data_IF_362438876303
#
_entry.id   IF_362438876303
#
_cell.length_a   1.000
_cell.length_b   1.000
_cell.length_c   1.000
_cell.angle_alpha   90.00
_cell.angle_beta   90.00
_cell.angle_gamma   90.00
#
_symmetry.space_group_name_H-M   'P 1'
#
loop_
_entity.id
_entity.type
_entity.pdbx_description
1 polymer ?
#
# COMPACT_ATOMS: atom_id res chain seq x y z
N UNK A 1 11.46 -13.64 -22.48
CA UNK A 1 10.79 -12.25 -22.47
C UNK A 1 10.77 -11.10 -21.53
N UNK A 2 10.24 -9.87 -21.50
CA UNK A 2 9.83 -8.92 -20.05
C UNK A 2 9.58 -9.93 -19.57
N UNK A 3 9.54 -10.15 -17.63
CA UNK A 3 8.32 -10.36 -17.26
C UNK A 3 7.72 -10.01 -15.98
N UNK A 4 6.43 -9.79 -15.46
CA UNK A 4 5.76 -9.25 -13.99
C UNK A 4 6.82 -9.63 -13.14
N UNK A 5 6.90 -8.50 -12.24
CA UNK A 5 7.47 -8.66 -10.88
C UNK A 5 6.24 -7.90 -10.04
N UNK A 6 5.86 -8.23 -9.32
CA UNK A 6 4.21 -8.08 -8.10
C UNK A 6 4.40 -8.24 -6.74
N UNK A 7 4.70 -6.88 -6.34
CA UNK A 7 4.99 -6.93 -5.05
C UNK A 7 3.64 -6.64 -3.84
N UNK A 8 3.06 -7.53 -3.25
CA UNK A 8 1.84 -7.04 -2.51
C UNK A 8 2.24 -6.78 -1.72
N UNK A 9 1.98 -5.24 -0.60
CA UNK A 9 2.31 -5.24 1.03
C UNK A 9 1.34 -4.72 1.74
N UNK A 10 0.20 -5.77 2.40
CA UNK A 10 -1.02 -5.45 3.06
C UNK A 10 -1.16 -4.34 4.25
N UNK A 11 -1.90 -3.66 4.71
CA UNK A 11 -2.21 -2.87 5.40
C UNK A 11 -2.56 -3.34 6.58
N UNK A 12 -2.55 -3.21 8.14
CA UNK A 12 -2.54 -3.77 8.96
C UNK A 12 -2.34 -2.19 10.00
N UNK A 13 -3.16 -1.37 11.10
CA UNK A 13 -2.94 -0.75 11.38
C UNK A 13 -3.06 -0.61 13.08
N UNK A 14 -4.84 -1.39 13.39
CA UNK A 14 -4.48 -2.23 14.90
C UNK A 14 -4.39 -3.35 14.38
N UNK A 15 -3.40 -4.63 14.87
CA UNK A 15 -3.63 -5.53 14.69
C UNK A 15 -4.52 -6.10 15.26
N UNK A 16 -6.15 -6.81 14.17
CA UNK A 16 -7.03 -7.87 15.06
C UNK A 16 -6.76 -9.04 14.17
N UNK A 17 -6.00 -10.14 14.44
CA UNK A 17 -6.86 -11.38 13.55
C UNK A 17 -8.16 -11.26 13.80
N UNK A 18 -9.09 -10.49 13.22
CA UNK A 18 -10.89 -10.15 14.01
C UNK A 18 -11.24 -10.72 12.92
N UNK A 19 -11.44 -11.66 13.31
CA UNK A 19 -13.01 -12.12 12.85
C UNK A 19 -13.85 -11.12 14.22
N UNK A 20 -13.69 -10.59 14.24
CA UNK A 20 -14.93 -8.81 14.38
C UNK A 20 -16.41 -9.44 14.47
N UNK A 21 -16.99 -10.18 14.18
CA UNK A 21 -17.81 -11.22 14.19
C UNK A 21 -17.95 -12.14 15.33
N UNK A 22 -16.57 -12.81 14.60
CA UNK A 22 -16.54 -14.17 16.01
C UNK A 22 -16.84 -15.90 15.30
N UNK A 23 -17.14 -15.47 13.75
CA UNK A 23 -17.91 -16.57 12.79
C UNK A 23 -16.28 -17.16 12.41
N UNK A 24 -15.25 -17.57 12.77
CA UNK A 24 -14.21 -18.37 12.33
C UNK A 24 -13.43 -17.62 11.06
N UNK A 25 -14.19 -16.67 10.17
CA UNK A 25 -13.38 -16.40 8.77
C UNK A 25 -12.79 -15.36 8.98
N UNK A 26 -11.71 -15.27 7.99
CA UNK A 26 -10.49 -14.53 7.97
C UNK A 26 -11.12 -13.14 7.20
N UNK A 27 -11.15 -11.74 7.43
CA UNK A 27 -11.25 -10.77 6.60
C UNK A 27 -9.89 -10.20 5.48
N UNK A 28 -10.46 -10.42 4.53
CA UNK A 28 -10.03 -10.39 3.40
C UNK A 28 -9.96 -8.51 2.67
N UNK A 29 -8.57 -8.52 2.84
CA UNK A 29 -8.20 -6.80 2.59
C UNK A 29 -8.25 -7.01 0.58
N UNK A 30 -8.52 -6.14 -0.03
CA UNK A 30 -8.13 -5.72 -1.47
C UNK A 30 -7.00 -6.14 -1.82
N UNK A 31 -5.70 -6.14 -0.81
CA UNK A 31 -4.54 -6.38 -1.73
C UNK A 31 -4.43 -7.59 -1.43
N UNK A 32 -4.65 -8.62 -0.59
CA UNK A 32 -5.14 -9.79 -0.50
C UNK A 32 -5.55 -10.27 -1.61
N UNK A 33 -7.21 -10.02 -1.87
CA UNK A 33 -8.21 -10.57 -2.83
C UNK A 33 -7.31 -9.88 -4.30
N UNK A 34 -6.76 -8.93 -4.63
CA UNK A 34 -5.32 -8.72 -5.81
C UNK A 34 -4.40 -9.68 -6.09
N UNK A 35 -3.96 -10.08 -4.77
CA UNK A 35 -2.99 -11.53 -4.77
C UNK A 35 -3.71 -13.03 -4.95
N UNK A 36 -4.89 -12.81 -4.73
CA UNK A 36 -5.76 -14.02 -4.72
C UNK A 36 -5.69 -14.12 -6.28
N UNK A 37 -6.14 -13.29 -6.92
CA UNK A 37 -6.66 -13.14 -8.23
C UNK A 37 -5.01 -13.03 -9.45
N UNK A 38 -3.79 -12.80 -8.77
CA UNK A 38 -3.00 -13.49 -9.49
C UNK A 38 -2.78 -14.33 -10.61
N UNK A 39 -2.50 -14.98 -11.73
CA UNK A 39 -2.65 -15.93 -12.06
C UNK A 39 -0.58 -16.67 -11.48
N UNK A 40 -0.62 -17.83 -11.50
CA UNK A 40 0.58 -18.50 -11.16
C UNK A 40 0.46 -19.67 -9.93
N UNK A 41 1.41 -20.28 -9.49
CA UNK A 41 1.42 -21.33 -8.80
C UNK A 41 2.22 -20.88 -7.35
N UNK A 42 1.74 -21.11 -6.00
CA UNK A 42 1.02 -22.35 -5.87
C UNK A 42 -1.04 -21.68 -6.14
N UNK A 43 -1.66 -22.46 -6.62
CA UNK A 43 -3.37 -22.03 -7.39
C UNK A 43 -3.48 -21.42 -5.59
N UNK A 44 -3.87 -22.22 -5.13
CA UNK A 44 -4.51 -22.41 -3.45
C UNK A 44 -3.48 -21.36 -2.89
N UNK A 45 -4.58 -20.34 -1.82
CA UNK A 45 -3.51 -19.71 -0.76
C UNK A 45 -3.99 -20.14 0.33
N UNK A 46 -2.67 -20.33 1.53
CA UNK A 46 -3.29 -20.46 2.67
C UNK A 46 -4.24 -19.30 2.92
N UNK A 47 -5.13 -20.36 4.13
CA UNK A 47 -6.50 -18.94 4.52
C UNK A 47 -6.01 -17.97 4.70
N UNK A 48 -4.65 -18.03 5.62
CA UNK A 48 -4.09 -16.86 6.33
C UNK A 48 -2.70 -16.59 6.02
N UNK A 49 -2.26 -15.90 4.97
CA UNK A 49 -0.32 -16.61 4.56
C UNK A 49 -0.09 -15.42 5.56
N UNK A 50 1.04 -15.30 5.98
CA UNK A 50 1.72 -14.93 6.37
C UNK A 50 2.85 -13.71 5.45
N UNK A 51 2.99 -14.89 4.90
CA UNK A 51 3.81 -14.35 3.57
C UNK A 51 3.79 -15.50 2.26
N UNK A 52 3.59 -15.16 0.98
CA UNK A 52 3.38 -16.07 -0.24
C UNK A 52 4.12 -15.64 -1.10
N UNK A 53 4.05 -16.45 -2.48
CA UNK A 53 5.31 -16.22 -3.90
C UNK A 53 3.99 -16.94 -4.70
N UNK A 54 3.97 -16.23 -5.44
CA UNK A 54 3.62 -16.94 -6.87
C UNK A 54 4.49 -16.81 -7.99
N UNK A 55 4.21 -17.96 -8.93
CA UNK A 55 5.23 -18.34 -10.29
C UNK A 55 4.52 -18.31 -11.55
N UNK A 56 4.13 -17.68 -12.29
CA UNK A 56 3.55 -18.36 -14.00
C UNK A 56 4.57 -18.44 -14.97
N UNK A 57 4.26 -19.47 -14.97
CA UNK A 57 5.24 -19.81 -16.40
C UNK A 57 4.25 -19.97 -17.54
N UNK A 58 5.24 -19.58 -19.08
CA UNK A 58 4.65 -19.98 -20.38
C UNK A 58 5.54 -20.73 -20.62
N UNK A 59 5.09 -22.26 -20.84
CA UNK A 59 6.16 -22.62 -21.15
C UNK A 59 7.52 -23.19 -20.03
N UNK A 60 8.30 -22.80 -20.83
CA UNK A 60 9.43 -22.61 -19.63
C UNK A 60 9.81 -21.34 -19.17
N UNK A 61 9.38 -20.24 -20.10
CA UNK A 61 9.99 -18.76 -19.54
C UNK A 61 8.92 -18.87 -18.42
N UNK A 62 9.63 -17.77 -17.41
CA UNK A 62 8.87 -17.06 -16.01
C UNK A 62 8.48 -16.03 -16.84
N UNK A 63 7.49 -15.57 -17.13
CA UNK A 63 6.34 -14.49 -17.48
C UNK A 63 5.66 -13.87 -15.94
N UNK A 64 5.42 -13.87 -15.18
CA UNK A 64 5.44 -13.19 -13.86
C UNK A 64 5.93 -14.19 -12.66
N UNK A 65 6.50 -13.20 -11.58
CA UNK A 65 6.44 -13.62 -9.95
C UNK A 65 5.74 -13.03 -9.58
N UNK A 66 5.06 -13.14 -8.44
CA UNK A 66 4.64 -12.29 -6.67
C UNK A 66 4.84 -12.44 -5.71
N UNK A 67 4.99 -11.62 -5.13
CA UNK A 67 5.15 -12.00 -3.49
C UNK A 67 4.30 -11.17 -2.42
N UNK A 68 3.29 -11.86 -1.72
CA UNK A 68 2.73 -11.04 -0.80
C UNK A 68 2.88 -11.30 0.75
N UNK A 69 2.94 -10.36 1.53
CA UNK A 69 3.66 -9.89 3.04
C UNK A 69 2.16 -9.58 3.87
N UNK A 70 1.75 -9.72 4.18
CA UNK A 70 0.74 -9.67 5.41
C UNK A 70 1.12 -8.45 6.08
N UNK A 71 0.75 -7.27 6.82
CA UNK A 71 0.96 -6.56 7.24
C UNK A 71 0.80 -6.26 9.65
N UNK A 72 0.66 -7.56 10.22
CA UNK A 72 1.27 -7.97 11.08
C UNK A 72 2.51 -8.98 10.93
N UNK A 73 3.75 -8.15 12.06
CA UNK A 73 4.72 -8.96 11.71
C UNK A 73 4.52 -9.99 13.30
N UNK A 74 4.04 -11.34 12.75
CA UNK A 74 4.67 -12.43 13.91
C UNK A 74 5.74 -12.75 12.66
N UNK A 75 6.82 -13.75 12.72
CA UNK A 75 7.72 -14.17 12.21
C UNK A 75 8.43 -15.20 12.68
N UNK A 76 7.82 -16.46 12.33
CA UNK A 76 7.86 -17.80 12.90
C UNK A 76 10.10 -18.16 12.21
N UNK A 77 10.40 -17.40 11.81
CA UNK A 77 12.03 -17.62 11.43
C UNK A 77 12.63 -16.95 11.98
N UNK A 78 13.45 -18.14 12.78
CA UNK A 78 14.16 -18.01 14.48
C UNK A 78 16.27 -16.62 13.83
N UNK A 79 16.26 -16.44 12.50
CA UNK A 79 17.10 -15.78 12.22
C UNK A 79 17.05 -14.33 12.21
N UNK A 80 15.32 -14.21 11.83
CA UNK A 80 14.74 -12.67 11.74
C UNK A 80 14.38 -12.20 13.25
N UNK A 81 14.18 -12.96 14.33
CA UNK A 81 14.20 -12.56 15.63
C UNK A 81 15.37 -11.39 16.62
N UNK A 82 16.57 -11.98 15.68
CA UNK A 82 17.44 -11.00 16.05
C UNK A 82 17.65 -9.64 15.35
N UNK A 83 16.80 -9.44 14.45
CA UNK A 83 16.97 -8.55 13.63
C UNK A 83 15.46 -7.72 14.42
N UNK A 84 14.56 -8.26 14.56
CA UNK A 84 13.37 -7.80 15.44
C UNK A 84 13.36 -6.85 16.09
N UNK A 85 14.65 -6.37 17.17
CA UNK A 85 14.97 -5.92 18.41
C UNK A 85 15.75 -4.42 17.52
N UNK A 86 16.17 -4.38 16.31
CA UNK A 86 17.05 -3.72 16.34
C UNK A 86 16.52 -2.63 15.33
N UNK A 87 15.97 -3.36 13.79
CA UNK A 87 14.78 -2.07 13.01
C UNK A 87 13.69 -1.44 13.50
N UNK A 88 13.72 -1.21 14.96
CA UNK A 88 12.38 -0.46 15.06
C UNK A 88 10.84 -0.50 14.61
N UNK A 89 10.29 -1.62 14.45
CA UNK A 89 9.06 -2.12 14.31
C UNK A 89 8.97 -3.09 12.87
N UNK A 90 8.20 -3.67 12.44
CA UNK A 90 8.21 -4.23 11.13
C UNK A 90 7.80 -3.81 10.10
N UNK A 91 7.51 -2.59 9.76
CA UNK A 91 7.75 -1.68 8.22
C UNK A 91 8.98 -1.87 7.25
N UNK A 92 10.08 -1.63 8.62
CA UNK A 92 11.27 -1.63 7.56
C UNK A 92 11.84 -2.99 7.18
N UNK A 93 11.36 -3.93 8.06
CA UNK A 93 11.65 -5.56 7.32
C UNK A 93 10.68 -5.75 5.87
N UNK A 94 9.45 -5.14 5.95
CA UNK A 94 8.57 -5.55 4.74
C UNK A 94 9.24 -4.74 3.59
N UNK A 95 9.56 -3.47 3.74
CA UNK A 95 9.82 -2.70 2.44
C UNK A 95 11.51 -3.59 2.26
N UNK A 96 12.34 -3.94 3.39
CA UNK A 96 13.68 -5.37 2.82
C UNK A 96 13.52 -6.31 1.88
N UNK A 97 12.12 -6.89 2.69
CA UNK A 97 11.97 -7.99 2.10
C UNK A 97 11.28 -7.96 0.72
N UNK A 98 10.41 -6.83 0.48
CA UNK A 98 10.51 -6.46 -0.85
C UNK A 98 11.43 -6.14 -1.94
N UNK A 99 12.58 -5.28 -1.32
CA UNK A 99 13.84 -4.77 -2.14
C UNK A 99 14.31 -6.58 -2.48
N UNK A 100 14.92 -7.10 -1.69
CA UNK A 100 15.57 -8.43 -1.55
C UNK A 100 14.94 -9.27 -2.89
N UNK A 101 13.68 -9.75 -2.59
CA UNK A 101 12.43 -10.40 -3.24
C UNK A 101 12.41 -9.87 -4.97
N UNK A 102 12.11 -8.38 -5.25
CA UNK A 102 12.44 -8.26 -6.48
C UNK A 102 13.57 -8.32 -6.64
N UNK A 103 15.04 -7.59 -6.00
CA UNK A 103 16.19 -7.81 -6.76
C UNK A 103 16.73 -8.78 -7.14
N UNK A 104 15.83 -10.39 -6.56
CA UNK A 104 16.37 -11.95 -6.54
C UNK A 104 15.69 -11.35 -8.12
N UNK A 105 14.35 -11.43 -8.03
CA UNK A 105 13.84 -12.01 -9.79
C UNK A 105 14.10 -10.65 -10.93
N UNK A 106 14.72 -9.44 -10.48
CA UNK A 106 14.60 -8.72 -11.72
C UNK A 106 15.77 -8.32 -12.66
N UNK A 107 15.66 -8.38 -14.01
CA UNK A 107 16.12 -8.42 -15.27
C UNK A 107 16.26 -6.99 -15.79
N UNK A 108 16.82 -6.30 -16.83
CA UNK A 108 16.75 -4.96 -17.17
C UNK A 108 15.33 -5.30 -18.16
N UNK A 109 14.73 -4.71 -18.30
CA UNK A 109 13.28 -4.83 -19.24
C UNK A 109 12.21 -5.90 -18.55
N UNK A 110 12.25 -5.76 -17.28
CA UNK A 110 11.11 -6.49 -16.33
C UNK A 110 10.05 -5.05 -16.01
N UNK A 111 9.07 -5.66 -15.66
CA UNK A 111 7.65 -4.76 -15.44
C UNK A 111 7.60 -4.76 -13.83
N UNK A 112 8.28 -3.47 -12.63
CA UNK A 112 7.70 -3.97 -11.14
C UNK A 112 6.32 -3.22 -11.26
N UNK A 113 5.48 -4.14 -10.53
CA UNK A 113 4.24 -3.87 -9.67
C UNK A 113 4.45 -3.77 -8.27
N UNK A 114 4.00 -2.48 -7.60
CA UNK A 114 3.85 -2.30 -6.30
C UNK A 114 2.74 -2.08 -5.63
N UNK A 115 2.07 -2.93 -5.25
CA UNK A 115 0.75 -2.62 -4.63
C UNK A 115 0.60 -2.57 -2.99
N UNK A 116 0.06 -1.96 -2.67
CA UNK A 116 -0.64 -2.07 -0.75
C UNK A 116 -1.33 -0.87 -0.19
N UNK A 117 -1.93 -1.59 1.15
CA UNK A 117 -3.04 -0.94 1.61
C UNK A 117 -2.29 -0.57 2.85
N UNK A 118 -2.97 0.85 3.34
CA UNK A 118 -3.01 1.74 4.87
C UNK A 118 -1.03 1.82 4.79
N UNK A 119 -0.65 1.33 5.81
CA UNK A 119 1.06 0.65 6.23
C UNK A 119 1.32 0.14 5.21
N UNK A 120 1.40 -0.59 4.52
CA UNK A 120 1.62 -1.33 3.41
C UNK A 120 1.60 -0.34 1.75
N UNK A 121 0.57 0.82 1.78
CA UNK A 121 0.81 1.81 0.80
C UNK A 121 2.49 2.15 1.34
N UNK A 122 2.52 2.39 2.29
CA UNK A 122 3.79 3.26 2.80
C UNK A 122 4.82 2.88 2.45
N UNK A 123 4.72 0.99 2.86
CA UNK A 123 6.08 0.01 2.67
C UNK A 123 6.12 -0.18 0.63
N UNK A 124 4.93 -0.02 0.03
CA UNK A 124 4.83 0.22 -1.28
C UNK A 124 5.42 1.32 -2.13
N UNK A 125 5.06 2.48 -1.26
CA UNK A 125 5.86 3.87 -2.05
C UNK A 125 7.61 4.33 -1.54
N UNK A 126 7.48 3.74 -0.17
CA UNK A 126 8.97 3.71 0.51
C UNK A 126 9.72 2.70 -0.81
N UNK A 127 9.36 1.87 -0.73
CA UNK A 127 10.21 0.78 -1.65
C UNK A 127 10.45 1.41 -3.17
N UNK A 128 9.02 1.72 -3.52
CA UNK A 128 9.38 2.61 -4.82
C UNK A 128 10.57 3.72 -4.84
N UNK A 129 10.51 4.14 -3.95
CA UNK A 129 11.58 5.53 -3.85
C UNK A 129 12.70 5.08 -3.81
N UNK A 130 13.36 4.09 -2.66
CA UNK A 130 14.22 3.54 -2.70
C UNK A 130 14.47 2.85 -3.87
N UNK A 131 14.02 2.00 -4.59
CA UNK A 131 14.30 1.34 -5.88
C UNK A 131 14.63 2.73 -6.86
N UNK A 132 13.46 3.56 -7.16
CA UNK A 132 14.27 4.61 -7.90
C UNK A 132 15.18 5.50 -7.61
N UNK A 133 15.73 5.43 -6.13
CA UNK A 133 17.06 6.37 -5.86
C UNK A 133 18.65 5.78 -6.10
N UNK A 134 18.13 3.99 -6.10
CA UNK A 134 19.37 3.53 -5.04
C UNK A 134 19.89 2.77 -6.37
N UNK A 135 18.34 2.13 -7.06
CA UNK A 135 18.92 1.22 -8.12
C UNK A 135 18.44 -0.78 -7.23
N UNK A 136 18.69 -1.21 -8.06
CA UNK A 136 18.50 -2.98 -7.29
C UNK A 136 19.74 -3.64 -7.11
N UNK A 137 19.65 -4.84 -6.39
CA UNK A 137 20.94 -5.64 -6.05
C UNK A 137 20.74 -6.13 -7.57
N UNK A 138 22.12 -6.50 -8.27
CA UNK A 138 22.47 -7.50 -8.88
C UNK A 138 22.26 -9.24 -8.74
N UNK A 139 21.10 -9.93 -8.96
CA UNK A 139 21.12 -11.13 -8.74
C UNK A 139 22.10 -12.31 -9.11
N UNK A 140 22.78 -11.98 -10.61
CA UNK A 140 23.58 -12.99 -10.99
C UNK A 140 25.18 -12.34 -10.21
N UNK A 141 25.53 -11.32 -10.11
CA UNK A 141 26.60 -11.05 -9.55
C UNK A 141 26.97 -11.13 -8.23
N UNK A 142 25.92 -11.03 -7.09
CA UNK A 142 25.84 -11.81 -5.73
C UNK A 142 25.17 -12.93 -5.09
N UNK A 143 24.64 -13.80 -6.39
CA UNK A 143 23.94 -14.94 -6.72
C UNK A 143 23.05 -14.55 -5.76
N UNK A 144 22.19 -14.15 -6.10
CA UNK A 144 20.82 -13.77 -4.95
C UNK A 144 19.34 -15.38 -5.50
N UNK A 145 19.72 -16.02 -5.68
CA UNK A 145 19.24 -17.32 -6.20
C UNK A 145 19.81 -18.43 -5.31
N UNK A 146 20.83 -18.33 -4.35
CA UNK A 146 21.29 -19.18 -3.08
C UNK A 146 19.87 -19.08 -2.16
N UNK A 147 19.76 -20.05 -2.07
CA UNK A 147 17.93 -19.88 -0.97
C UNK A 147 19.41 -20.27 0.45
N UNK A 148 20.02 -20.77 0.56
CA UNK A 148 21.40 -21.38 1.75
C UNK A 148 20.72 -19.78 2.72
N UNK A 149 20.32 -20.38 4.34
CA UNK A 149 20.12 -19.29 5.50
C UNK A 149 21.10 -18.34 5.17
N UNK A 150 22.21 -18.44 4.88
CA UNK A 150 23.32 -17.52 5.17
C UNK A 150 23.21 -16.51 4.17
N UNK A 151 23.43 -16.85 2.89
CA UNK A 151 22.98 -16.39 1.59
C UNK A 151 21.20 -15.14 1.94
N UNK A 152 20.63 -15.96 2.46
CA UNK A 152 19.57 -15.17 2.73
C UNK A 152 19.85 -13.72 3.42
N UNK A 153 20.22 -14.18 4.97
CA UNK A 153 20.90 -13.40 5.54
C UNK A 153 21.66 -12.29 5.23
N UNK A 154 22.88 -12.52 4.34
CA UNK A 154 23.73 -11.25 3.27
C UNK A 154 22.81 -10.41 2.60
N UNK A 155 21.85 -11.11 1.84
CA UNK A 155 20.76 -10.19 0.81
C UNK A 155 20.12 -9.43 1.34
N UNK A 156 19.61 -9.85 2.67
CA UNK A 156 18.78 -9.00 3.62
C UNK A 156 19.75 -7.99 4.68
N UNK A 157 21.21 -8.27 5.10
CA UNK A 157 21.80 -7.11 5.08
C UNK A 157 22.18 -6.20 3.56
N UNK A 158 22.47 -6.50 2.48
CA UNK A 158 22.72 -5.52 1.56
C UNK A 158 21.48 -4.71 1.42
N UNK A 159 20.35 -5.21 1.27
CA UNK A 159 19.04 -4.73 1.36
C UNK A 159 18.98 -3.30 2.35
N UNK A 160 19.09 -3.52 3.48
CA UNK A 160 18.88 -2.97 4.96
C UNK A 160 20.59 -1.89 4.79
N UNK A 161 21.59 -2.77 4.13
CA UNK A 161 22.34 -0.99 3.93
C UNK A 161 21.90 -0.31 2.83
N UNK A 162 20.88 -0.45 1.88
CA UNK A 162 20.85 0.35 0.65
C UNK A 162 19.72 1.18 1.25
N UNK A 163 19.06 0.28 2.13
CA UNK A 163 17.91 1.42 2.75
C UNK A 163 18.09 2.82 3.77
N UNK A 164 19.14 2.16 4.42
CA UNK A 164 20.17 3.24 5.50
C UNK A 164 20.90 4.36 4.36
N UNK A 165 21.37 4.40 3.06
CA UNK A 165 21.96 4.82 2.28
C UNK A 165 20.59 6.30 1.80
N UNK A 166 19.40 5.39 1.39
CA UNK A 166 18.66 6.45 1.21
C UNK A 166 17.71 7.16 2.02
N UNK A 167 18.00 6.52 3.22
CA UNK A 167 17.15 7.16 4.32
C UNK A 167 18.75 8.24 4.28
N UNK A 168 19.76 7.86 4.42
CA UNK A 168 20.42 9.55 5.11
C UNK A 168 20.70 10.13 3.99
N UNK A 169 20.26 10.29 2.64
CA UNK A 169 19.70 11.08 1.76
C UNK A 169 19.01 12.02 2.13
N UNK A 170 17.72 11.54 2.40
CA UNK A 170 16.14 12.31 2.24
C UNK A 170 16.49 13.24 3.78
N UNK A 171 17.08 14.19 3.47
CA UNK A 171 17.27 15.64 4.63
C UNK A 171 15.95 15.51 5.31
N UNK A 172 16.23 15.20 6.41
CA UNK A 172 15.36 16.59 7.67
C UNK A 172 14.47 15.67 8.67
N UNK A 173 14.72 14.27 8.67
CA UNK A 173 14.14 13.73 9.75
C UNK A 173 15.35 13.54 11.18
N UNK A 174 15.23 14.04 12.11
CA UNK A 174 16.10 13.76 13.51
C UNK A 174 15.49 12.46 14.02
N UNK A 175 14.78 12.27 13.90
CA UNK A 175 14.27 10.82 14.86
C UNK A 175 14.56 9.64 14.35
N UNK A 176 14.87 9.53 12.55
CA UNK A 176 15.43 8.45 11.73
C UNK A 176 17.17 8.43 11.90
N UNK A 177 17.62 9.64 12.34
CA UNK A 177 19.35 10.11 12.60
C UNK A 177 19.35 9.23 14.45
N UNK A 178 18.84 9.61 14.93
CA UNK A 178 18.61 8.45 16.39
C UNK A 178 18.70 7.33 15.78
N UNK A 179 17.86 6.83 15.55
CA UNK A 179 17.38 5.57 15.08
C UNK A 179 18.26 4.66 14.59
N UNK A 180 18.75 5.48 13.41
CA UNK A 180 20.27 5.14 12.15
C UNK A 180 21.06 4.87 12.93
N UNK A 181 21.31 5.71 14.30
CA UNK A 181 22.67 5.80 15.65
C UNK A 181 22.39 4.13 16.11
N UNK A 182 21.06 4.20 16.05
CA UNK A 182 20.89 3.14 17.52
C UNK A 182 20.89 1.73 16.49
N UNK A 183 20.54 1.05 14.98
CA UNK A 183 20.84 0.61 14.39
C UNK A 183 22.40 0.67 14.33
N UNK A 184 23.02 1.48 13.92
CA UNK A 184 24.48 1.51 14.32
C UNK A 184 25.46 1.18 15.20
N UNK A 185 24.82 1.40 16.77
CA UNK A 185 25.06 0.92 17.48
C UNK A 185 24.77 -1.03 17.99
N UNK A 186 23.63 -1.33 17.65
CA UNK A 186 22.88 -3.03 18.05
C UNK A 186 24.02 -4.01 16.85
N UNK A 187 23.88 -3.38 15.66
CA UNK A 187 24.58 -4.29 14.73
C UNK A 187 26.09 -3.54 13.88
N UNK A 188 27.16 -3.10 14.58
CA UNK A 188 28.37 -2.06 13.89
C UNK A 188 28.89 -2.80 12.58
N UNK A 189 27.95 -4.09 12.13
CA UNK A 189 28.67 -4.70 10.65
C UNK A 189 27.27 -4.37 9.51
N UNK A 190 26.25 -4.23 10.25
CA UNK A 190 24.88 -3.60 9.33
C UNK A 190 24.92 -2.58 8.33
N UNK A 191 25.26 -1.16 9.00
CA UNK A 191 25.57 -0.01 8.61
C UNK A 191 26.83 0.73 7.74
N UNK A 192 27.46 -0.29 8.12
CA UNK A 192 28.99 -0.17 6.89
C UNK A 192 29.88 -0.51 5.95
N UNK A 193 28.71 -2.12 5.79
CA UNK A 193 28.46 -2.73 4.77
C UNK A 193 27.83 -1.40 3.42
N UNK A 194 29.08 -1.43 2.53
CA UNK A 194 28.75 -0.71 1.13
C UNK A 194 28.25 -2.06 0.27
N UNK A 195 27.17 -1.88 -0.22
CA UNK A 195 27.25 -2.66 -1.63
C UNK A 195 28.13 -2.41 -2.81
N UNK A 196 28.56 -3.35 -3.25
CA UNK A 196 29.61 -2.85 -4.16
C UNK A 196 28.97 -2.41 -5.28
N UNK A 197 28.87 -1.07 -6.08
CA UNK A 197 28.30 -0.45 -7.36
C UNK A 197 28.27 -1.20 -8.18
N UNK A 198 29.43 -2.30 -8.65
CA UNK A 198 29.47 -2.88 -9.80
C UNK A 198 28.60 -4.10 -9.74
N UNK A 199 28.01 -4.00 -8.33
CA UNK A 199 26.76 -5.29 -8.13
C UNK A 199 25.55 -4.81 -8.10
N UNK A 200 24.86 -3.65 -8.65
CA UNK A 200 24.16 -3.15 -8.18
C UNK A 200 23.58 -2.85 -9.97
N UNK A 201 22.32 -2.45 -9.98
CA UNK A 201 21.63 -2.40 -11.59
C UNK A 201 20.93 -1.18 -10.80
N UNK A 202 21.07 -0.14 -11.58
CA UNK A 202 20.53 1.43 -12.09
C UNK A 202 19.44 1.56 -12.73
N UNK A 203 18.69 2.77 -12.37
CA UNK A 203 18.06 3.42 -13.26
C UNK A 203 16.95 2.27 -13.81
N UNK A 204 16.33 1.77 -12.81
CA UNK A 204 15.72 0.68 -12.66
C UNK A 204 14.11 1.52 -12.77
N UNK A 205 13.67 1.26 -14.08
CA UNK A 205 11.76 1.53 -13.78
C UNK A 205 10.75 1.03 -13.00
N UNK A 206 9.63 1.40 -12.81
CA UNK A 206 8.87 0.88 -12.13
C UNK A 206 7.66 1.06 -12.94
N UNK A 207 6.86 0.31 -13.44
CA UNK A 207 6.12 0.22 -13.89
C UNK A 207 4.52 1.22 -13.13
N UNK A 208 4.41 0.67 -12.15
CA UNK A 208 3.18 1.01 -11.38
C UNK A 208 3.29 1.06 -10.15
N UNK A 209 2.91 1.85 -8.92
CA UNK A 209 2.72 1.96 -8.20
C UNK A 209 1.35 2.17 -7.35
N UNK A 210 0.45 1.07 -6.87
CA UNK A 210 -1.23 1.32 -6.68
C UNK A 210 -1.58 0.75 -4.99
N UNK A 211 -2.06 1.55 -5.04
CA UNK A 211 -1.84 1.66 -2.97
C UNK A 211 -3.57 2.06 -2.92
N UNK A 212 -3.87 1.43 -1.59
CA UNK A 212 -5.30 1.86 -0.72
C UNK A 212 -4.97 2.52 -0.07
N UNK A 213 -5.58 4.43 0.12
CA UNK A 213 -5.48 5.02 1.44
C UNK A 213 -4.30 5.24 2.05
N UNK A 214 -3.17 5.36 1.22
CA UNK A 214 -1.85 5.42 1.89
C UNK A 214 -2.20 6.54 3.38
N UNK A 215 -1.66 6.19 4.58
CA UNK A 215 -1.82 6.75 5.75
C UNK A 215 -0.41 6.79 6.33
N UNK A 216 0.08 7.39 7.06
CA UNK A 216 0.99 8.55 7.50
C UNK A 216 1.82 10.16 7.15
N UNK A 217 0.77 10.89 7.06
CA UNK A 217 1.00 12.35 7.07
C UNK A 217 1.50 12.79 8.49
N UNK A 218 0.95 12.22 9.36
CA UNK A 218 1.65 12.35 10.88
C UNK A 218 2.87 11.73 11.54
N UNK A 219 2.94 10.48 10.69
CA UNK A 219 3.84 9.58 10.76
C UNK A 219 3.03 8.06 11.21
N UNK A 220 3.16 7.01 10.91
CA UNK A 220 3.17 6.02 12.06
C UNK A 220 3.27 5.96 13.45
N UNK A 221 2.40 5.80 14.30
CA UNK A 221 2.41 6.07 15.08
C UNK A 221 2.86 4.91 15.84
N UNK A 222 3.50 4.80 16.72
CA UNK A 222 4.33 3.60 17.46
C UNK A 222 3.75 3.55 19.03
N UNK A 223 2.85 3.37 20.13
CA UNK A 223 2.66 3.38 20.60
C UNK A 223 3.69 2.46 21.86
N UNK A 224 4.44 3.11 22.48
CA UNK A 224 4.91 2.30 23.59
C UNK A 224 4.95 1.94 24.97
N UNK A 225 3.74 3.09 24.98
CA UNK A 225 2.89 2.23 26.54
C UNK A 225 1.62 3.42 25.65
N UNK A 226 0.24 3.46 27.14
CA UNK A 226 -0.57 4.57 26.58
C UNK A 226 -0.70 5.97 26.41
N UNK A 227 0.52 6.27 26.59
CA UNK A 227 0.54 7.69 26.96
C UNK A 227 2.08 8.31 25.59
N UNK A 228 2.72 7.24 24.79
CA UNK A 228 4.03 7.99 24.74
C UNK A 228 3.68 7.14 23.10
N UNK A 229 3.29 8.45 22.38
CA UNK A 229 3.56 8.22 20.93
C UNK A 229 4.54 8.94 19.90
N UNK A 230 5.42 7.77 19.34
CA UNK A 230 6.30 8.04 18.40
C UNK A 230 5.98 8.14 16.95
N UNK A 231 5.99 8.84 16.51
CA UNK A 231 5.94 9.16 15.07
C UNK A 231 6.79 9.24 14.27
N UNK A 232 6.84 7.45 13.77
CA UNK A 232 7.74 6.89 13.03
C UNK A 232 7.50 7.22 11.84
N UNK A 233 7.92 7.20 10.38
CA UNK A 233 7.95 6.91 8.66
C UNK A 233 6.86 7.96 8.47
N UNK A 234 7.37 9.64 8.65
CA UNK A 234 6.68 10.89 7.94
C UNK A 234 6.88 10.62 6.58
N UNK A 235 6.10 10.63 5.95
CA UNK A 235 6.92 11.41 4.27
C UNK A 235 7.91 12.28 4.10
N UNK A 236 8.63 12.41 4.00
CA UNK A 236 9.81 13.15 3.97
C UNK A 236 9.36 13.81 2.32
N UNK A 237 9.09 13.52 1.72
CA UNK A 237 8.60 14.08 0.13
C UNK A 237 7.18 13.12 -0.36
N UNK A 238 6.39 13.75 -0.98
CA UNK A 238 5.18 13.31 -1.34
C UNK A 238 5.05 13.08 -2.51
N UNK A 239 6.31 13.55 -3.69
CA UNK A 239 6.03 13.24 -4.87
C UNK A 239 6.98 11.84 -5.32
N UNK A 240 6.15 11.39 -6.06
CA UNK A 240 6.56 10.06 -6.92
C UNK A 240 7.55 10.39 -7.86
N UNK A 241 8.37 9.32 -7.79
CA UNK A 241 9.63 9.59 -8.66
C UNK A 241 9.41 9.52 -9.94
N UNK A 242 9.98 10.26 -10.78
CA UNK A 242 9.87 10.21 -12.40
C UNK A 242 10.02 8.44 -13.16
N UNK A 243 10.56 8.18 -12.39
CA UNK A 243 11.41 6.60 -12.97
C UNK A 243 9.81 5.39 -12.66
N UNK A 244 8.63 6.02 -12.05
CA UNK A 244 7.46 5.37 -11.66
C UNK A 244 6.78 5.87 -13.03
N UNK A 245 6.18 4.63 -13.91
CA UNK A 245 5.36 5.19 -14.68
C UNK A 245 3.82 5.63 -14.85
N UNK A 246 2.74 4.57 -13.65
CA UNK A 246 1.99 5.05 -13.22
C UNK A 246 1.85 4.82 -11.53
N UNK A 247 0.95 6.06 -10.93
CA UNK A 247 0.43 6.45 -9.75
C UNK A 247 -0.34 5.74 -9.70
N UNK A 248 -1.81 5.00 -8.43
CA UNK A 248 -3.24 4.62 -8.54
C UNK A 248 -3.34 4.52 -7.64
N UNK A 249 -3.90 5.38 -6.81
CA UNK A 249 -4.54 5.61 -5.12
C UNK A 249 -6.09 5.13 -5.35
N UNK A 250 -6.36 4.95 -4.71
CA UNK A 250 -7.89 4.50 -4.33
C UNK A 250 -8.02 4.98 -2.79
N UNK A 251 -8.72 5.97 -2.39
CA UNK A 251 -8.60 7.17 -1.34
C UNK A 251 -10.18 6.95 -0.71
N UNK A 252 -10.12 6.95 0.67
CA UNK A 252 -11.30 7.28 1.80
C UNK A 252 -12.11 8.32 1.68
N UNK A 253 -13.22 8.10 1.05
CA UNK A 253 -13.72 9.94 1.44
C UNK A 253 -14.77 10.22 2.63
N UNK A 254 -15.02 9.16 3.59
CA UNK A 254 -15.99 9.40 4.23
C UNK A 254 -15.10 8.88 5.74
N UNK A 255 -13.77 8.65 5.42
CA UNK A 255 -12.72 8.40 6.74
C UNK A 255 -12.97 9.76 7.56
N UNK A 256 -12.46 10.15 9.26
CA UNK A 256 -12.33 11.04 10.07
C UNK A 256 -11.21 11.20 10.77
N UNK A 257 -10.79 9.62 11.17
CA UNK A 257 -9.65 9.59 12.48
C UNK A 257 -8.93 10.42 11.77
N UNK A 258 -8.01 11.60 12.50
CA UNK A 258 -7.09 12.14 12.42
C UNK A 258 -5.47 11.68 11.72
N UNK A 259 -5.34 10.65 12.35
CA UNK A 259 -4.40 9.67 12.62
C UNK A 259 -4.51 8.44 10.82
N UNK A 260 -5.77 8.79 10.41
CA UNK A 260 -5.87 8.22 9.09
C UNK A 260 -5.91 9.31 7.70
N UNK A 261 -5.65 10.27 8.00
CA UNK A 261 -5.23 11.17 7.11
C UNK A 261 -4.86 10.81 5.64
N UNK A 262 -5.16 10.82 4.60
CA UNK A 262 -4.48 10.29 3.81
C UNK A 262 -3.40 10.96 3.05
N UNK A 263 -1.75 10.89 2.71
CA UNK A 263 -0.54 11.13 1.88
C UNK A 263 -1.16 11.45 0.51
N UNK A 264 -1.59 12.38 0.28
CA UNK A 264 -1.74 12.74 -1.67
C UNK A 264 -0.12 12.20 -2.09
N UNK A 265 -0.67 11.84 -3.44
CA UNK A 265 0.56 12.58 -3.97
C UNK A 265 0.44 14.11 -5.07
N UNK A 266 1.77 14.33 -5.01
CA UNK A 266 1.70 15.43 -6.12
C UNK A 266 1.09 15.51 -7.84
N UNK A 267 0.59 16.01 -8.44
CA UNK A 267 -0.30 16.01 -9.44
C UNK A 267 1.20 15.90 -10.37
N UNK A 268 1.17 14.93 -11.59
CA UNK A 268 2.30 14.74 -12.67
C UNK A 268 1.47 13.87 -13.47
N UNK A 269 1.98 13.57 -14.60
CA UNK A 269 1.04 12.71 -15.03
C UNK A 269 1.50 11.16 -15.35
N UNK A 270 0.70 10.24 -15.61
CA UNK A 270 0.33 9.07 -14.95
C UNK A 270 -0.12 8.95 -13.82
N UNK A 271 0.08 10.18 -12.77
CA UNK A 271 -0.62 9.65 -11.17
C UNK A 271 -2.17 9.87 -11.54
N UNK A 272 -2.57 9.31 -10.92
CA UNK A 272 -4.43 9.17 -10.87
C UNK A 272 -4.73 8.47 -9.50
N UNK A 273 -5.42 9.81 -8.75
CA UNK A 273 -5.73 9.33 -7.52
C UNK A 273 -7.69 9.50 -7.58
N UNK A 274 -7.96 8.36 -6.98
CA UNK A 274 -9.77 8.91 -7.10
C UNK A 274 -10.04 8.01 -5.81
N UNK A 275 -10.89 8.93 -5.26
CA UNK A 275 -11.76 9.42 -4.48
C UNK A 275 -13.08 8.40 -4.29
N UNK A 276 -12.99 7.18 -3.25
CA UNK A 276 -14.49 6.25 -3.41
C UNK A 276 -15.03 6.67 -2.33
N UNK A 277 -16.75 5.91 -2.25
CA UNK A 277 -17.65 5.93 -0.87
C UNK A 277 -16.71 4.90 0.31
N UNK A 278 -17.18 5.31 1.43
CA UNK A 278 -16.74 4.62 3.18
C UNK A 278 -15.50 5.33 3.37
N UNK A 279 -14.61 4.80 4.64
CA UNK A 279 -13.95 4.50 5.53
C UNK A 279 -12.87 4.34 5.27
N UNK A 280 -11.24 4.20 6.08
CA UNK A 280 -10.33 3.10 5.37
C UNK A 280 -10.85 2.03 5.16
N UNK A 281 -11.51 1.27 5.78
CA UNK A 281 -11.42 -0.41 5.29
C UNK A 281 -12.87 -0.44 4.72
N UNK A 282 -13.24 0.32 3.96
CA UNK A 282 -14.42 0.68 2.90
C UNK A 282 -13.61 0.62 1.79
N UNK A 283 -12.23 1.13 1.93
CA UNK A 283 -11.75 1.31 0.22
C UNK A 283 -10.56 -0.16 0.32
N UNK A 284 -9.98 0.13 1.61
CA UNK A 284 -8.95 -0.88 1.69
C UNK A 284 -8.95 -2.66 2.06
N UNK A 285 -10.38 -2.79 1.96
CA UNK A 285 -10.79 -3.88 2.64
C UNK A 285 -10.42 -4.20 4.06
N UNK A 286 -11.26 -5.35 4.68
CA UNK A 286 -10.44 -5.93 6.08
C UNK A 286 -12.36 -5.84 6.85
N UNK A 287 -13.24 -5.57 6.26
CA UNK A 287 -14.54 -6.27 6.52
C UNK A 287 -15.28 -7.56 5.97
N UNK A 288 -15.61 -7.86 7.01
CA UNK A 288 -16.97 -9.28 6.44
C UNK A 288 -17.53 -8.97 4.50
N UNK A 289 -17.00 -10.31 4.27
CA UNK A 289 -17.36 -9.95 2.50
C UNK A 289 -18.72 -9.34 1.87
N UNK A 290 -19.73 -10.40 3.20
CA UNK A 290 -21.06 -9.79 3.02
C UNK A 290 -21.47 -8.10 3.53
N UNK A 291 -20.56 -7.26 3.47
CA UNK A 291 -20.85 -5.85 4.27
C UNK A 291 -19.65 -5.06 3.01
N UNK A 292 -18.37 -6.20 2.41
CA UNK A 292 -17.18 -5.26 1.41
C UNK A 292 -18.05 -4.39 0.43
N UNK A 293 -18.97 -4.71 -0.21
CA UNK A 293 -19.58 -4.00 -1.39
C UNK A 293 -19.14 -2.61 -1.64
N UNK A 294 -18.81 -1.68 -0.68
CA UNK A 294 -18.28 -0.64 -0.75
C UNK A 294 -16.42 -0.67 -1.39
N UNK A 295 -15.75 -2.00 -0.32
CA UNK A 295 -14.36 -1.99 -0.56
C UNK A 295 -14.21 -2.76 -2.18
N UNK A 296 -15.33 -3.81 -2.43
CA UNK A 296 -15.54 -4.48 -3.93
C UNK A 296 -15.53 -3.37 -4.97
N UNK A 297 -15.65 -2.20 -4.79
CA UNK A 297 -15.79 -1.03 -5.85
C UNK A 297 -14.61 -0.64 -5.87
N UNK A 298 -13.85 -0.09 -5.08
CA UNK A 298 -12.07 0.34 -5.01
C UNK A 298 -11.38 -0.85 -5.38
N UNK A 299 -11.71 -2.08 -5.06
CA UNK A 299 -11.07 -3.29 -5.59
C UNK A 299 -10.97 -3.16 -7.11
N UNK A 300 -12.55 -3.25 -8.02
CA UNK A 300 -12.33 -3.82 -9.20
C UNK A 300 -11.35 -2.28 -10.23
N UNK A 301 -11.56 -1.37 -9.71
CA UNK A 301 -10.86 -0.05 -10.41
C UNK A 301 -9.47 -0.75 -10.55
N UNK A 302 -8.55 -0.61 -9.42
CA UNK A 302 -7.77 -1.14 -9.27
C UNK A 302 -7.27 -2.54 -9.88
N UNK A 303 -8.07 -3.65 -10.08
CA UNK A 303 -7.88 -4.59 -10.67
C UNK A 303 -7.46 -4.71 -12.53
N UNK A 304 -8.47 -3.56 -12.52
CA UNK A 304 -8.59 -3.07 -13.88
C UNK A 304 -7.50 -2.10 -14.60
N UNK A 305 -7.27 -1.65 -13.83
CA UNK A 305 -5.82 -0.88 -13.99
C UNK A 305 -4.80 -1.41 -13.98
N UNK A 306 -4.56 -2.39 -13.23
CA UNK A 306 -3.54 -3.15 -12.85
C UNK A 306 -3.39 -4.05 -14.14
N UNK A 307 -4.61 -5.07 -14.81
CA UNK A 307 -4.65 -5.77 -16.26
C UNK A 307 -4.43 -4.69 -17.13
N UNK A 308 -5.18 -3.52 -17.36
CA UNK A 308 -4.35 -2.90 -18.20
C UNK A 308 -3.16 -2.54 -18.55
N UNK A 309 -2.45 -2.24 -17.45
CA UNK A 309 -0.84 -2.47 -16.87
C UNK A 309 -0.15 -3.55 -17.83
N UNK A 310 -0.69 -4.51 -18.10
CA UNK A 310 -0.58 -5.66 -17.64
C UNK A 310 0.01 -6.70 -17.34
N UNK A 311 -0.17 -6.67 -16.19
CA UNK A 311 -0.59 -7.98 -14.87
C UNK A 311 -1.34 -8.88 -15.26
N UNK A 312 -0.93 -10.46 -14.70
CA UNK A 312 -1.68 -11.37 -15.25
C UNK A 312 -2.47 -11.77 -14.31
N UNK A 313 -3.90 -11.14 -14.26
CA UNK A 313 -4.92 -11.84 -13.63
C UNK A 313 -6.22 -12.28 -14.10
N UNK A 314 -6.43 -13.32 -13.27
CA UNK A 314 -7.94 -14.10 -12.99
C UNK A 314 -8.70 -13.09 -13.41
N UNK A 315 -9.97 -12.96 -13.88
CA UNK A 315 -11.06 -12.60 -13.81
C UNK A 315 -11.66 -12.26 -12.36
N UNK A 316 -11.99 -11.61 -11.60
CA UNK A 316 -12.53 -10.98 -10.33
C UNK A 316 -14.20 -11.47 -10.27
N UNK A 317 -14.76 -11.98 -9.49
CA UNK A 317 -16.19 -12.03 -8.30
C UNK A 317 -16.46 -11.70 -7.37
N UNK A 318 -15.81 -10.14 -7.09
CA UNK A 318 -16.01 -9.79 -5.80
C UNK A 318 -17.28 -8.63 -6.44
N UNK A 319 -18.60 -8.54 -5.72
CA UNK A 319 -19.37 -7.93 -6.27
C UNK A 319 -19.64 -6.33 -5.41
N UNK A 320 -18.98 -5.23 -6.10
CA UNK A 320 -19.24 -4.08 -5.71
C UNK A 320 -21.49 -3.95 -5.31
N UNK A 321 -21.05 -2.95 -4.16
CA UNK A 321 -22.56 -2.55 -3.96
C UNK A 321 -22.04 -0.86 -3.83
N UNK A 322 -22.25 0.41 -4.28
CA UNK A 322 -22.28 1.26 -3.85
C UNK A 322 -23.33 1.98 -2.82
N UNK A 323 -24.79 1.49 -2.34
CA UNK A 323 -25.39 1.39 -1.11
C UNK A 323 -24.76 0.59 0.30
N UNK A 324 -24.03 -0.42 -0.44
CA UNK A 324 -23.64 -1.00 0.85
C UNK A 324 -23.31 0.11 2.10
N UNK A 325 -23.17 -0.94 3.58
CA UNK A 325 -22.83 0.24 4.57
C UNK A 325 -21.57 0.74 4.77
N UNK A 326 -22.18 1.78 5.06
CA UNK A 326 -20.13 2.59 5.62
C UNK A 326 -20.20 2.79 7.00
N UNK A 327 -19.04 1.58 6.76
CA UNK A 327 -18.57 1.58 8.30
C UNK A 327 -17.82 3.05 9.59
N UNK A 328 -18.25 2.82 10.65
CA UNK A 328 -17.79 3.92 11.44
C UNK A 328 -16.80 3.48 12.57
N UNK A 329 -15.47 3.43 12.15
CA UNK A 329 -14.67 2.69 13.13
C UNK A 329 -14.52 3.74 14.48
N UNK A 330 -14.60 4.58 14.45
CA UNK A 330 -14.40 5.28 15.86
C UNK A 330 -15.71 5.62 16.70
N UNK A 331 -16.78 5.09 16.30
CA UNK A 331 -18.04 4.67 17.19
C UNK A 331 -17.45 4.06 18.80
N UNK A 332 -17.96 4.65 19.32
CA UNK A 332 -17.90 4.47 21.57
C UNK A 332 -15.94 4.62 21.32
N UNK A 333 -15.21 5.28 20.20
CA UNK A 333 -13.85 5.24 20.99
C UNK A 333 -13.49 6.52 21.25
N UNK A 334 -13.54 6.90 21.95
CA UNK A 334 -12.65 8.36 22.72
C UNK A 334 -11.19 8.36 22.05
N UNK A 335 -10.66 7.50 22.06
CA UNK A 335 -9.08 7.74 22.25
C UNK A 335 -9.01 8.16 20.75
N UNK A 336 -9.93 7.31 19.74
CA UNK A 336 -9.74 9.20 18.46
C UNK A 336 -10.27 9.89 18.40
N UNK A 337 -9.17 10.63 18.19
CA UNK A 337 -9.44 12.09 17.71
C UNK A 337 -10.25 12.32 15.81
N UNK A 338 -11.51 12.48 16.02
CA UNK A 338 -12.04 12.46 14.79
C UNK A 338 -11.67 14.65 14.26
N UNK A 339 -12.08 14.91 13.31
CA UNK A 339 -12.40 16.08 12.75
C UNK A 339 -12.17 16.09 11.04
N UNK A 340 -12.50 17.46 10.61
CA UNK A 340 -12.53 17.60 8.94
C UNK A 340 -10.99 17.42 8.62
N UNK A 341 -11.16 16.33 7.55
CA UNK A 341 -9.83 16.57 6.90
C UNK A 341 -9.75 17.20 5.93
N UNK A 342 -9.05 18.33 6.19
CA UNK A 342 -8.25 19.41 4.85
C UNK A 342 -7.38 18.47 4.02
N UNK A 343 -7.77 18.41 2.97
CA UNK A 343 -7.16 17.77 2.02
C UNK A 343 -6.59 18.71 1.06
N UNK A 344 -5.73 19.15 1.88
CA UNK A 344 -4.93 20.82 1.27
C UNK A 344 -4.47 21.08 0.06
N UNK A 345 -4.38 19.73 -1.01
CA UNK A 345 -3.73 20.01 -2.47
C UNK A 345 -4.26 20.58 -3.48
N UNK A 346 -4.63 21.50 -3.87
CA UNK A 346 -4.96 22.22 -5.28
C UNK A 346 -4.22 21.25 -6.35
N UNK A 347 -5.13 20.23 -6.49
CA UNK A 347 -4.58 19.73 -8.13
C UNK A 347 -5.62 20.50 -9.14
N UNK A 348 -4.68 21.62 -9.61
CA UNK A 348 -5.06 22.59 -10.16
C UNK A 348 -4.98 22.25 -11.40
N UNK A 349 -6.30 22.99 -12.07
CA UNK A 349 -6.54 22.18 -13.50
C UNK A 349 -5.34 22.57 -14.74
N UNK A 350 -4.50 22.82 -14.16
CA UNK A 350 -3.78 23.74 -15.64
C UNK A 350 -2.81 23.10 -15.77
N UNK A 351 -2.35 21.80 -15.72
CA UNK A 351 -1.46 20.72 -16.43
C UNK A 351 -1.92 20.47 -17.86
N UNK A 352 -1.00 21.01 -18.53
CA UNK A 352 -1.30 20.86 -20.02
C UNK A 352 -1.20 19.31 -20.75
N UNK A 353 -1.19 18.25 -19.97
CA UNK A 353 -2.00 17.50 -20.44
C UNK A 353 -2.89 16.29 -20.00
N UNK A 354 -3.99 16.77 -19.02
CA UNK A 354 -5.46 16.89 -18.62
C UNK A 354 -6.03 17.63 -19.82
N UNK A 355 -5.89 17.37 -21.11
CA UNK A 355 -6.92 18.03 -21.86
C UNK A 355 -6.94 16.67 -22.99
N UNK A 356 -6.31 15.79 -22.06
CA UNK A 356 -6.92 14.09 -23.40
C UNK A 356 -7.22 13.54 -22.50
N UNK A 357 -8.43 13.94 -21.03
CA UNK A 357 -9.10 12.99 -20.19
C UNK A 357 -8.14 12.31 -18.85
N UNK A 358 -6.87 13.25 -18.54
CA UNK A 358 -5.80 12.82 -18.01
C UNK A 358 -7.06 13.55 -16.47
N UNK A 359 -6.64 12.98 -15.22
CA UNK A 359 -7.05 13.78 -14.20
C UNK A 359 -5.76 13.13 -13.28
N UNK A 360 -5.86 14.15 -12.00
CA UNK A 360 -5.09 13.74 -10.85
C UNK A 360 -5.17 13.25 -10.05
N UNK A 361 -6.75 14.24 -9.44
CA UNK A 361 -7.77 13.92 -8.82
C UNK A 361 -8.83 13.26 -9.27
N UNK A 362 -10.08 12.33 -9.34
CA UNK A 362 -11.41 12.35 -9.27
C UNK A 362 -12.19 11.69 -8.15
N UNK A 363 -13.24 11.32 -8.47
CA UNK A 363 -14.58 10.90 -7.53
C UNK A 363 -15.04 9.88 -8.43
N UNK A 364 -15.11 8.75 -8.04
CA UNK A 364 -15.42 7.70 -8.46
C UNK A 364 -17.05 7.50 -8.14
N UNK A 365 -17.42 6.53 -9.67
CA UNK A 365 -19.13 7.10 -9.83
C UNK A 365 -19.99 6.34 -8.69
N UNK A 366 -19.36 5.21 -8.13
CA UNK A 366 -19.97 5.04 -6.42
C UNK A 366 -20.54 6.12 -5.64
N UNK A 367 -19.77 7.03 -5.58
CA UNK A 367 -20.06 7.95 -4.73
C UNK A 367 -21.01 8.75 -5.24
N UNK A 368 -21.33 9.12 -6.57
CA UNK A 368 -22.22 9.98 -7.39
C UNK A 368 -23.76 9.15 -6.90
N UNK A 369 -23.44 7.60 -6.92
CA UNK A 369 -24.61 6.83 -7.53
C UNK A 369 -25.72 6.87 -5.83
N UNK A 370 -24.42 6.98 -4.87
CA UNK A 370 -24.73 7.31 -3.00
C UNK A 370 -25.32 8.05 -2.54
N UNK A 371 -25.03 9.41 -3.56
CA UNK A 371 -25.93 10.99 -3.45
C UNK A 371 -26.99 10.71 -4.12
N UNK A 372 -27.06 10.11 -5.13
CA UNK A 372 -28.46 10.38 -5.80
C UNK A 372 -29.98 10.00 -5.87
N UNK A 373 -30.04 9.46 -4.21
CA UNK A 373 -31.32 9.12 -3.57
C UNK A 373 -32.00 7.74 -3.35
N UNK A 374 -30.91 7.04 -2.30
CA UNK A 374 -31.32 5.90 -1.87
C UNK A 374 -30.75 6.34 -0.25
N UNK A 375 -31.81 5.28 0.41
CA UNK A 375 -31.32 5.46 1.89
C UNK A 375 -30.08 4.18 2.14
N UNK A 376 -28.97 4.87 2.47
CA UNK A 376 -27.90 4.24 2.66
C UNK A 376 -27.92 3.44 3.97
N UNK A 377 -27.08 2.29 3.90
CA UNK A 377 -26.65 1.88 5.57
C UNK A 377 -25.10 3.01 5.77
N UNK A 378 -25.27 3.00 7.17
CA UNK A 378 -24.59 3.47 7.55
C UNK A 378 -24.76 3.02 9.29
N UNK A 379 -22.78 2.90 9.90
CA UNK A 379 -22.74 2.94 11.27
C UNK A 379 -22.91 4.07 11.92
N UNK A 380 -24.02 4.19 13.00
CA UNK A 380 -23.90 4.85 13.78
C UNK A 380 -23.21 6.04 14.43
N UNK A 381 -22.38 6.94 14.78
CA UNK A 381 -20.89 7.07 14.98
C UNK A 381 -21.30 7.44 16.69
N UNK A 382 -22.61 7.48 17.40
CA UNK A 382 -22.55 7.42 18.93
C UNK A 382 -22.80 6.34 19.27
N UNK A 383 -23.69 5.58 18.37
CA UNK A 383 -23.92 4.28 19.26
C UNK A 383 -23.99 2.79 18.82
N UNK A 384 -22.86 2.86 17.53
CA UNK A 384 -22.67 1.88 16.59
C UNK A 384 -23.46 1.00 15.85
N UNK A 385 -24.81 1.28 15.91
CA UNK A 385 -26.04 0.48 15.18
C UNK A 385 -25.92 0.64 14.13
N UNK A 386 -26.42 -0.10 13.03
CA UNK A 386 -26.74 0.19 11.72
C UNK A 386 -27.74 1.00 11.18
N UNK A 387 -28.25 1.72 11.08
CA UNK A 387 -28.77 3.02 10.70
C UNK A 387 -29.19 3.10 9.08
N UNK A 388 -30.36 3.01 8.12
CA UNK A 388 -30.47 3.57 7.36
C UNK A 388 -31.00 5.19 7.13
N UNK A 389 -30.63 5.80 6.14
CA UNK A 389 -30.83 7.53 5.90
C UNK A 389 -30.01 7.34 4.67
N UNK A 390 -30.52 9.18 4.51
CA UNK A 390 -29.80 9.85 3.87
C UNK A 390 -28.28 9.87 3.48
N UNK A 391 -27.76 9.66 2.58
CA UNK A 391 -26.01 9.67 2.26
C UNK A 391 -25.50 11.51 2.05
N UNK A 392 -24.82 11.12 3.86
CA UNK A 392 -24.33 12.38 4.40
C UNK A 392 -22.74 11.96 4.58
N UNK A 393 -21.79 12.77 3.65
CA UNK A 393 -20.32 12.70 3.98
C UNK A 393 -19.78 14.00 4.21
N UNK A 394 -19.35 14.11 5.66
CA UNK A 394 -18.47 15.18 5.99
C UNK A 394 -17.57 16.20 5.05
N UNK A 395 -17.14 15.60 3.23
CA UNK A 395 -16.24 15.88 2.96
C UNK A 395 -16.84 15.88 1.35
N UNK A 396 -17.91 15.49 0.94
CA UNK A 396 -18.61 15.01 -0.01
C UNK A 396 -19.20 16.54 -1.19
N UNK A 397 -19.64 17.62 -0.40
CA UNK A 397 -20.06 18.93 -0.55
C UNK A 397 -18.75 19.63 -0.61
N UNK A 398 -17.28 19.32 -0.16
CA UNK A 398 -16.08 20.15 -0.70
C UNK A 398 -15.40 19.36 -1.71
N UNK A 399 -15.90 18.38 -2.21
CA UNK A 399 -15.11 18.07 -3.94
C UNK A 399 -15.87 17.46 -4.78
N UNK A 400 -17.45 17.67 -4.60
CA UNK A 400 -18.08 16.95 -5.73
C UNK A 400 -18.85 18.92 -6.16
N UNK A 401 -18.91 19.67 -5.09
CA UNK A 401 -19.21 21.21 -6.31
C UNK A 401 -17.87 21.86 -6.06
N UNK A 402 -16.68 21.21 -6.06
CA UNK A 402 -15.55 21.98 -6.83
C UNK A 402 -15.81 21.71 -8.21
N UNK A 403 -15.75 22.95 -9.34
CA UNK A 403 -15.61 22.65 -10.78
C UNK A 403 -14.49 22.06 -11.17
N UNK A 404 -12.93 21.91 -10.34
CA UNK A 404 -11.70 21.53 -10.57
C UNK A 404 -11.95 20.06 -10.71
N UNK A 405 -12.56 19.34 -9.73
CA UNK A 405 -12.45 17.92 -9.68
C UNK A 405 -13.71 17.19 -10.77
N UNK A 406 -12.87 16.15 -11.28
CA UNK A 406 -13.29 15.04 -12.39
C UNK A 406 -14.23 13.83 -11.89
N UNK A 407 -15.61 13.53 -12.12
CA UNK A 407 -16.37 12.22 -11.64
C UNK A 407 -16.19 11.36 -13.20
N UNK A 408 -15.60 10.34 -12.50
CA UNK A 408 -14.76 8.94 -13.53
C UNK A 408 -16.62 8.24 -13.65
N UNK A 409 -16.52 7.72 -14.76
CA UNK A 409 -17.75 7.10 -15.22
C UNK A 409 -17.19 5.97 -14.71
N UNK A 410 -18.02 4.71 -14.88
CA UNK A 410 -18.03 3.09 -14.77
C UNK A 410 -17.50 2.91 -16.28
N UNK A 411 -16.84 1.87 -16.44
CA UNK A 411 -16.84 1.22 -17.76
C UNK A 411 -18.14 0.14 -17.85
N UNK A 412 -19.10 0.15 -18.58
CA UNK A 412 -20.04 -1.11 -18.56
C UNK A 412 -19.78 -2.10 -18.90
#
# INVERSE_FOLDING_TARGET
>A
MSKNIVFCADGTWNGIRTDDNHDGQFELTNVLKLYKSLQGIPEDLDSNPEEQEKLLTEGQEVIQVAKYIHGVGDTSNWLIRNLEGIFGGGTIQRIVRGYTFISRHYQPGDKIFLIGFSRGAYTARALAGMIASQGLLDAGKLNLADESEDHKAQAYRWGTAVWSQFREQAKGEKSWQEKLASIKHGLPGFASERVNPDAMIYNVPIEMVAVFDTVGALGIPHYEDEDTRVDLFRFADTTLSQRVRLGRHAISLDEQRLDFTPVLWEARQGIQQVLFPGVHSDVGGGYPEEESGLSNGAYGWMHEELEQAGVKLRPHHYQADACAICHCPWFDKAIYKTGHRELTTPLKKSLPYLAEGNYTLAVHQSVVARRAGKEIWFQDPKTGKKLAGPYQSAFLDSFIDDPEIMVMPVHE
#
